data_IF_094183947578
#
_entry.id   IF_094183947578
#
_cell.length_a   1.000
_cell.length_b   1.000
_cell.length_c   1.000
_cell.angle_alpha   90.00
_cell.angle_beta   90.00
_cell.angle_gamma   90.00
#
_symmetry.space_group_name_H-M   'P 1'
#
loop_
_entity.id
_entity.type
_entity.pdbx_description
1 polymer ?
#
# COMPACT_ATOMS: atom_id res chain seq x y z
N UNK A 1 26.44 1.86 17.89
CA UNK A 1 25.59 0.75 18.66
C UNK A 1 24.54 0.37 18.15
N UNK A 2 24.22 1.04 17.14
CA UNK A 2 22.96 0.29 16.35
C UNK A 2 23.30 -0.25 14.51
N UNK A 3 24.44 -0.23 14.38
CA UNK A 3 25.38 -0.82 13.17
C UNK A 3 25.52 -2.72 13.09
N UNK A 4 25.20 -2.76 14.83
CA UNK A 4 25.28 -4.38 14.97
C UNK A 4 24.12 -4.57 15.23
N UNK A 5 23.33 -4.84 15.23
CA UNK A 5 21.32 -5.10 15.54
C UNK A 5 20.81 -5.68 13.89
N UNK A 6 21.61 -5.49 13.16
CA UNK A 6 21.23 -5.57 11.80
C UNK A 6 21.56 -5.79 10.50
N UNK A 7 22.57 -6.48 11.01
CA UNK A 7 23.99 -7.11 10.12
C UNK A 7 23.90 -8.85 10.23
N UNK A 8 22.46 -9.72 10.46
CA UNK A 8 22.58 -10.89 10.78
C UNK A 8 21.14 -11.50 9.85
N UNK A 9 20.60 -10.86 9.49
CA UNK A 9 19.19 -11.19 8.67
C UNK A 9 19.98 -11.17 7.05
N UNK A 10 20.46 -12.61 6.56
CA UNK A 10 20.49 -12.54 5.13
C UNK A 10 18.35 -11.93 4.47
N UNK A 11 18.21 -11.04 4.37
CA UNK A 11 17.06 -10.81 4.14
C UNK A 11 17.28 -10.96 2.52
N UNK A 12 17.05 -11.87 2.53
CA UNK A 12 16.60 -12.40 0.81
C UNK A 12 15.40 -11.53 0.39
N UNK A 13 15.51 -10.47 0.31
CA UNK A 13 14.67 -9.45 -0.02
C UNK A 13 14.21 -9.96 -1.46
N UNK A 14 13.40 -10.91 -1.90
CA UNK A 14 13.00 -11.46 -3.00
C UNK A 14 12.69 -9.62 -3.79
N UNK A 15 13.57 -9.37 -4.77
CA UNK A 15 13.30 -7.95 -5.43
C UNK A 15 11.48 -8.36 -6.62
N UNK A 16 11.07 -7.78 -5.74
CA UNK A 16 9.01 -7.34 -6.33
C UNK A 16 9.39 -6.42 -7.50
N UNK A 17 8.87 -6.79 -8.42
CA UNK A 17 8.78 -5.64 -9.26
C UNK A 17 6.86 -5.41 -9.42
N UNK A 18 6.55 -4.48 -9.58
CA UNK A 18 5.18 -3.97 -9.85
C UNK A 18 4.67 -4.21 -11.60
N UNK A 19 3.49 -4.23 -11.62
CA UNK A 19 2.90 -4.26 -12.73
C UNK A 19 1.71 -3.55 -12.59
N UNK A 20 1.54 -2.29 -12.78
CA UNK A 20 0.72 -1.49 -12.53
C UNK A 20 -0.48 -0.92 -13.34
N UNK A 21 -1.93 -1.63 -13.43
CA UNK A 21 -2.85 -1.03 -14.77
C UNK A 21 -3.38 -0.30 -13.64
N UNK A 22 -3.25 1.11 -14.61
CA UNK A 22 -3.84 2.52 -14.20
C UNK A 22 -4.22 3.46 -15.31
N UNK A 23 -5.09 4.64 -15.15
CA UNK A 23 -5.75 5.24 -16.38
C UNK A 23 -5.03 6.84 -15.52
N UNK A 24 -4.80 6.83 -14.34
CA UNK A 24 -4.07 8.01 -14.42
C UNK A 24 -2.95 8.28 -13.94
N UNK A 25 -2.05 9.23 -14.82
CA UNK A 25 -0.86 9.36 -15.29
C UNK A 25 0.06 9.55 -13.49
N UNK A 26 -0.80 10.78 -13.34
CA UNK A 26 -0.09 11.43 -12.00
C UNK A 26 0.73 10.46 -11.06
N UNK A 27 -0.15 8.86 -10.79
CA UNK A 27 -0.06 7.80 -10.31
C UNK A 27 1.25 7.16 -10.31
N UNK A 28 1.71 7.00 -12.04
CA UNK A 28 2.84 6.29 -12.59
C UNK A 28 3.89 6.89 -12.28
N UNK A 29 3.53 8.31 -11.90
CA UNK A 29 4.93 9.59 -12.24
C UNK A 29 5.30 9.65 -10.56
N UNK A 30 4.34 9.16 -9.59
CA UNK A 30 4.69 9.34 -8.33
C UNK A 30 5.56 7.76 -7.68
N UNK A 31 5.24 7.05 -8.47
CA UNK A 31 5.32 5.60 -8.13
C UNK A 31 6.99 5.13 -8.85
N UNK A 32 7.09 5.86 -10.35
CA UNK A 32 8.40 5.99 -10.53
C UNK A 32 9.54 6.70 -9.87
N UNK A 33 9.08 7.44 -9.23
CA UNK A 33 10.27 8.02 -8.15
C UNK A 33 11.19 6.61 -7.04
N UNK A 34 10.05 5.52 -6.85
CA UNK A 34 10.48 4.58 -6.13
C UNK A 34 11.28 3.63 -7.11
N UNK A 35 11.92 3.58 -8.40
CA UNK A 35 12.11 2.93 -8.91
C UNK A 35 12.63 3.10 -10.39
N UNK A 36 13.98 2.31 -10.23
CA UNK A 36 15.38 2.47 -11.18
C UNK A 36 14.76 2.30 -12.57
N UNK A 37 13.60 1.21 -13.29
CA UNK A 37 13.22 0.73 -14.57
C UNK A 37 11.72 1.31 -14.14
N UNK A 38 11.48 1.88 -15.98
CA UNK A 38 10.36 1.79 -15.51
C UNK A 38 9.93 1.63 -17.12
N UNK A 39 9.18 0.64 -17.80
CA UNK A 39 8.56 0.17 -18.57
C UNK A 39 7.15 0.24 -19.15
N UNK A 40 6.83 0.78 -20.26
CA UNK A 40 5.17 0.72 -20.81
C UNK A 40 4.86 -0.41 -21.29
N UNK A 41 3.99 -1.58 -21.08
CA UNK A 41 3.47 -2.57 -21.55
C UNK A 41 1.98 -2.88 -22.25
N UNK A 42 1.80 -3.72 -22.16
CA UNK A 42 0.29 -4.24 -23.77
C UNK A 42 -0.80 -3.17 -22.12
N UNK A 43 -1.58 -3.04 -22.82
CA UNK A 43 -2.72 -2.08 -21.89
C UNK A 43 -3.61 -3.48 -21.54
N UNK A 44 -4.20 -3.16 -20.29
CA UNK A 44 -5.37 -4.07 -19.86
C UNK A 44 -6.77 -3.24 -20.12
N UNK A 45 -7.35 -4.27 -20.59
CA UNK A 45 -9.00 -3.73 -21.10
C UNK A 45 -9.35 -2.08 -21.53
N UNK A 46 -8.14 -1.15 -22.02
CA UNK A 46 -7.76 0.10 -22.37
C UNK A 46 -6.94 0.89 -22.11
N UNK A 47 -6.89 0.19 -20.45
CA UNK A 47 -5.85 1.02 -19.64
C UNK A 47 -4.28 0.89 -20.10
N UNK A 48 -3.36 2.01 -19.82
CA UNK A 48 -2.09 1.76 -20.01
C UNK A 48 -1.57 1.23 -18.56
N UNK A 49 -0.87 0.07 -18.93
CA UNK A 49 -0.11 -0.57 -17.80
C UNK A 49 1.46 -0.35 -18.05
N UNK A 50 1.88 -0.51 -16.97
CA UNK A 50 3.43 0.12 -16.74
C UNK A 50 4.06 -1.10 -15.85
N UNK A 51 5.59 -1.46 -15.90
CA UNK A 51 6.12 -2.69 -15.03
C UNK A 51 7.45 -1.56 -14.38
N UNK A 52 7.50 -1.61 -12.91
CA UNK A 52 8.01 -0.81 -12.16
C UNK A 52 8.99 -1.95 -11.51
N UNK A 53 10.34 -1.73 -11.68
CA UNK A 53 11.38 -2.73 -11.18
C UNK A 53 12.72 -2.15 -10.88
N UNK A 54 13.25 -2.41 -9.08
CA UNK A 54 14.36 -1.99 -8.67
C UNK A 54 15.89 -2.49 -9.97
N UNK A 55 16.79 -1.51 -10.01
CA UNK A 55 17.87 -1.69 -10.60
C UNK A 55 18.39 -2.84 -9.69
N UNK A 56 18.66 -3.95 -9.98
CA UNK A 56 19.43 -4.69 -9.58
C UNK A 56 20.95 -4.34 -9.31
N UNK A 57 21.54 -4.18 -8.49
CA UNK A 57 22.86 -4.21 -8.58
C UNK A 57 23.65 -5.73 -8.94
N UNK A 58 24.47 -5.28 -10.09
CA UNK A 58 25.38 -6.20 -10.56
C UNK A 58 25.90 -6.51 -9.45
N UNK A 59 26.24 -7.06 -7.89
CA UNK A 59 26.65 -7.94 -7.79
C UNK A 59 27.28 -9.37 -8.22
N UNK A 60 26.81 -9.81 -9.13
CA UNK A 60 26.46 -10.87 -9.79
C UNK A 60 26.83 -10.30 -11.38
N UNK A 61 27.70 -11.23 -12.29
CA UNK A 61 28.23 -11.17 -13.36
C UNK A 61 26.96 -11.31 -14.28
N UNK A 62 25.71 -12.09 -14.06
CA UNK A 62 24.43 -11.91 -15.01
C UNK A 62 23.35 -11.21 -14.42
N UNK A 63 23.07 -10.04 -15.65
CA UNK A 63 21.50 -9.58 -15.13
C UNK A 63 20.52 -10.84 -15.56
N UNK A 64 19.90 -9.87 -14.11
CA UNK A 64 18.62 -11.05 -13.59
C UNK A 64 17.23 -10.72 -14.33
N UNK A 65 17.04 -11.93 -15.07
CA UNK A 65 16.38 -11.92 -15.85
C UNK A 65 14.93 -11.64 -15.69
N UNK A 66 14.08 -10.89 -16.75
CA UNK A 66 12.49 -10.70 -16.08
C UNK A 66 11.32 -11.26 -16.07
N UNK A 67 12.06 -12.52 -15.84
CA UNK A 67 11.47 -14.03 -15.90
C UNK A 67 11.77 -14.01 -14.28
N UNK A 68 12.77 -13.97 -13.70
CA UNK A 68 13.19 -14.12 -11.81
C UNK A 68 12.63 -13.02 -11.34
N UNK A 69 11.57 -12.14 -11.98
CA UNK A 69 11.20 -10.84 -10.96
C UNK A 69 9.71 -11.41 -10.32
N UNK A 70 9.57 -11.36 -9.38
CA UNK A 70 8.37 -11.82 -8.93
C UNK A 70 7.54 -10.54 -9.03
N UNK A 71 6.50 -11.11 -9.51
CA UNK A 71 5.43 -9.56 -9.92
C UNK A 71 4.16 -9.46 -9.10
N UNK A 72 3.96 -8.05 -8.78
CA UNK A 72 2.79 -8.00 -8.33
C UNK A 72 1.70 -7.13 -9.22
N UNK A 73 0.97 -8.11 -9.69
CA UNK A 73 -0.31 -7.63 -10.71
C UNK A 73 -0.72 -6.41 -9.63
N UNK A 74 -1.14 -5.40 -10.12
CA UNK A 74 -2.10 -4.03 -9.54
C UNK A 74 -2.64 -3.83 -10.54
N UNK A 75 -4.19 -3.30 -10.09
CA UNK A 75 -5.30 -2.54 -11.13
C UNK A 75 -5.54 -1.27 -9.87
N UNK A 76 -5.30 -0.32 -10.54
CA UNK A 76 -5.68 1.12 -9.35
C UNK A 76 -7.02 1.78 -10.74
N UNK A 77 -7.83 1.46 -10.15
CA UNK A 77 -9.77 1.69 -11.03
C UNK A 77 -10.43 2.76 -10.33
N UNK A 78 -11.36 3.71 -10.95
CA UNK A 78 -12.50 4.27 -10.38
C UNK A 78 -13.57 3.57 -10.20
N UNK A 79 -14.53 3.55 -8.74
CA UNK A 79 -15.87 2.69 -9.30
C UNK A 79 -16.97 2.62 -10.18
N UNK A 80 -16.31 3.60 -11.19
CA UNK A 80 -17.08 3.77 -11.76
C UNK A 80 -16.30 2.95 -13.77
N UNK A 81 -15.24 2.45 -13.17
CA UNK A 81 -14.52 1.95 -13.99
C UNK A 81 -14.47 0.30 -13.75
N UNK A 82 -14.70 -0.24 -12.85
CA UNK A 82 -14.72 -2.16 -11.96
C UNK A 82 -15.81 -2.23 -12.96
N UNK A 83 -17.12 -1.33 -13.78
CA UNK A 83 -17.89 -2.05 -14.24
C UNK A 83 -18.00 -2.90 -15.77
N UNK A 84 -16.77 -1.63 -16.05
CA UNK A 84 -16.40 -1.85 -17.55
C UNK A 84 -15.30 -3.03 -17.45
N UNK A 85 -14.56 -3.88 -16.67
CA UNK A 85 -13.55 -4.90 -16.07
C UNK A 85 -14.01 -5.82 -16.25
N UNK A 86 -14.03 -7.21 -17.39
CA UNK A 86 -14.57 -8.50 -16.87
C UNK A 86 -13.61 -9.14 -15.85
N UNK A 87 -14.55 -9.91 -14.89
CA UNK A 87 -14.16 -10.51 -13.27
C UNK A 87 -13.36 -11.25 -13.35
N UNK A 88 -13.01 -12.16 -14.60
CA UNK A 88 -11.80 -12.99 -14.60
C UNK A 88 -10.69 -11.85 -14.78
N UNK A 89 -10.06 -11.17 -15.22
CA UNK A 89 -9.92 -10.75 -15.41
C UNK A 89 -9.06 -9.88 -13.98
N UNK A 90 -10.23 -9.33 -13.29
CA UNK A 90 -9.75 -9.00 -12.04
C UNK A 90 -9.47 -9.60 -10.91
N UNK A 91 -10.04 -11.05 -10.97
CA UNK A 91 -9.25 -11.93 -10.34
C UNK A 91 -8.34 -12.99 -10.32
N UNK A 92 -7.35 -12.31 -11.25
CA UNK A 92 -6.29 -12.89 -11.90
C UNK A 92 -5.30 -11.49 -11.15
N UNK A 93 -5.80 -10.17 -10.91
CA UNK A 93 -5.00 -9.94 -10.27
C UNK A 93 -4.95 -9.76 -8.80
N UNK A 94 -3.27 -9.59 -8.07
CA UNK A 94 -2.84 -9.74 -6.87
C UNK A 94 -3.31 -8.61 -5.93
N UNK A 95 -3.71 -7.28 -6.24
CA UNK A 95 -4.16 -6.31 -5.50
C UNK A 95 -5.19 -5.32 -6.68
N UNK A 96 -6.19 -4.98 -6.37
CA UNK A 96 -7.05 -4.41 -6.29
C UNK A 96 -7.64 -2.82 -6.38
N UNK A 97 -7.21 -2.11 -6.15
CA UNK A 97 -7.13 -0.37 -5.72
C UNK A 97 -8.59 0.18 -6.17
N UNK A 98 -9.31 0.39 -5.45
CA UNK A 98 -10.46 1.11 -6.32
C UNK A 98 -10.73 2.66 -5.27
N UNK A 99 -10.99 3.80 -5.94
CA UNK A 99 -10.82 5.04 -5.51
C UNK A 99 -12.27 5.48 -6.11
N UNK A 100 -13.19 6.40 -5.04
CA UNK A 100 -14.64 6.68 -4.68
C UNK A 100 -14.46 7.93 -6.07
N UNK A 101 -14.85 7.92 -6.91
CA UNK A 101 -15.17 9.24 -7.76
C UNK A 101 -17.04 9.28 -8.21
N UNK A 102 -17.85 8.77 -7.32
CA UNK A 102 -19.67 8.60 -7.66
C UNK A 102 -20.07 8.51 -5.98
N UNK A 103 -20.87 8.53 -5.88
CA UNK A 103 -21.60 8.28 -4.07
C UNK A 103 -21.20 7.46 -3.54
N UNK A 104 -21.49 7.36 -2.28
CA UNK A 104 -21.04 6.42 -1.19
C UNK A 104 -21.99 4.74 -1.44
N UNK A 105 -23.22 5.12 -1.84
CA UNK A 105 -23.94 4.29 -1.70
C UNK A 105 -23.13 2.92 -3.08
N UNK A 106 -22.96 3.89 -4.13
CA UNK A 106 -22.23 3.48 -5.46
C UNK A 106 -21.12 2.57 -5.18
N UNK A 107 -20.32 3.13 -4.55
CA UNK A 107 -19.08 2.93 -4.06
C UNK A 107 -19.07 1.64 -3.34
N UNK A 108 -20.02 1.57 -2.15
CA UNK A 108 -20.37 0.73 -1.49
C UNK A 108 -20.65 -0.69 -2.17
N UNK A 109 -21.50 -0.80 -2.99
CA UNK A 109 -22.09 -1.69 -3.72
C UNK A 109 -20.58 -2.11 -4.90
N UNK A 110 -19.66 -1.52 -4.99
CA UNK A 110 -18.97 -1.75 -6.30
C UNK A 110 -17.73 -2.21 -5.60
N UNK A 111 -17.56 -2.36 -3.93
CA UNK A 111 -16.66 -2.58 -3.15
C UNK A 111 -17.14 -3.89 -2.96
N UNK A 112 -18.10 -4.01 -2.50
CA UNK A 112 -18.78 -5.32 -2.04
C UNK A 112 -18.80 -6.29 -3.36
N UNK A 113 -19.21 -6.05 -4.32
CA UNK A 113 -19.23 -7.17 -5.55
C UNK A 113 -17.93 -7.13 -6.11
N UNK A 114 -16.08 -6.45 -5.62
CA UNK A 114 -15.60 -6.73 -5.34
C UNK A 114 -14.86 -7.51 -4.49
N UNK A 115 -14.73 -7.42 -3.15
CA UNK A 115 -15.14 -8.56 -2.17
C UNK A 115 -15.50 -10.26 -2.59
N UNK A 116 -16.97 -10.09 -3.33
CA UNK A 116 -17.31 -10.95 -4.03
C UNK A 116 -16.76 -12.12 -4.90
N UNK A 117 -14.96 -11.42 -5.21
CA UNK A 117 -14.61 -12.19 -6.00
C UNK A 117 -13.38 -12.86 -5.80
N UNK A 118 -12.95 -12.48 -4.06
CA UNK A 118 -12.07 -12.82 -3.48
C UNK A 118 -12.23 -14.43 -3.36
N UNK A 119 -10.99 -15.30 -3.19
CA UNK A 119 -11.38 -16.36 -3.38
C UNK A 119 -9.47 -16.88 -2.28
N UNK A 120 -9.36 -17.86 -1.07
CA UNK A 120 -8.83 -18.61 -0.78
C UNK A 120 -7.68 -19.35 -1.92
N UNK A 121 -6.43 -19.06 -2.34
CA UNK A 121 -5.45 -19.37 -2.78
C UNK A 121 -4.62 -19.99 -2.31
N UNK A 122 -4.86 -20.44 -0.70
CA UNK A 122 -4.31 -21.50 -0.08
C UNK A 122 -2.66 -21.00 0.74
N UNK A 123 -3.07 -19.29 0.86
CA UNK A 123 -1.93 -18.93 1.84
C UNK A 123 -2.59 -18.23 2.95
N UNK A 124 -3.65 -18.38 2.81
CA UNK A 124 -4.54 -18.01 4.27
C UNK A 124 -4.64 -16.53 4.18
N UNK A 125 -5.19 -16.10 2.76
CA UNK A 125 -5.48 -14.72 2.80
C UNK A 125 -6.90 -14.72 1.51
N UNK A 126 -7.59 -13.76 1.13
CA UNK A 126 -8.10 -13.55 0.12
C UNK A 126 -8.35 -12.56 -0.84
N UNK A 127 -7.38 -13.33 -2.30
CA UNK A 127 -7.23 -13.06 -3.40
C UNK A 127 -8.34 -12.57 -4.35
N UNK A 128 -8.21 -11.47 -5.28
CA UNK A 128 -7.15 -10.37 -5.24
C UNK A 128 -7.72 -9.71 -4.02
N UNK A 129 -6.55 -9.02 -3.48
CA UNK A 129 -6.78 -8.26 -1.95
C UNK A 129 -7.34 -6.47 -2.75
N UNK A 130 -8.43 -6.91 -1.68
CA UNK A 130 -9.03 -5.19 -2.35
C UNK A 130 -9.13 -3.83 -1.31
N UNK A 131 -8.22 -3.08 -1.49
CA UNK A 131 -8.63 -2.13 -0.96
C UNK A 131 -9.53 -0.49 -1.96
N UNK A 132 -9.95 0.21 -0.46
CA UNK A 132 -11.05 0.82 -0.99
C UNK A 132 -10.11 2.39 -0.81
N UNK A 133 -10.16 3.31 -1.60
CA UNK A 133 -10.03 4.66 -0.99
C UNK A 133 -10.97 5.84 -1.64
N UNK A 134 -10.89 6.74 -0.29
CA UNK A 134 -12.24 7.86 -0.60
C UNK A 134 -11.80 8.66 -1.76
N UNK A 135 -10.75 8.83 -2.64
CA UNK A 135 -10.47 9.27 -3.42
C UNK A 135 -8.94 8.53 -4.39
N UNK A 136 -8.99 9.19 -5.77
CA UNK A 136 -7.38 9.08 -5.89
C UNK A 136 -6.39 9.45 -5.38
N UNK A 137 -6.50 10.44 -4.87
CA UNK A 137 -5.33 11.55 -4.27
C UNK A 137 -4.73 10.30 -2.90
N UNK A 138 -5.80 9.61 -2.18
CA UNK A 138 -5.18 8.60 -1.17
C UNK A 138 -4.74 7.59 -1.32
N UNK A 139 -5.38 6.90 -2.58
CA UNK A 139 -4.98 5.98 -3.54
C UNK A 139 -3.53 5.94 -3.36
N UNK A 140 -3.15 6.98 -4.55
CA UNK A 140 -1.91 7.25 -4.61
C UNK A 140 -0.73 7.38 -3.94
N UNK A 141 -1.74 7.97 -2.59
CA UNK A 141 -0.25 8.19 -1.42
C UNK A 141 0.10 7.16 -0.80
N UNK A 142 -0.85 6.15 -1.01
CA UNK A 142 -0.93 4.44 -0.20
C UNK A 142 -0.45 3.57 -1.00
N UNK A 143 -0.36 3.97 -2.55
CA UNK A 143 0.17 3.26 -3.57
C UNK A 143 2.00 3.65 -3.33
N UNK A 144 2.15 4.88 -3.16
CA UNK A 144 3.84 5.43 -2.43
C UNK A 144 4.54 5.24 -1.68
N UNK A 145 3.41 5.32 -0.36
CA UNK A 145 4.13 5.43 0.88
C UNK A 145 3.93 4.21 1.77
N UNK A 146 3.12 2.98 1.52
CA UNK A 146 2.67 1.94 2.36
C UNK A 146 4.05 0.89 2.15
N UNK A 147 4.87 0.95 1.05
CA UNK A 147 6.17 0.16 1.24
C UNK A 147 5.26 -1.22 0.57
N UNK A 148 4.20 -1.11 -0.16
CA UNK A 148 4.00 -2.53 -0.56
C UNK A 148 4.31 -2.49 -1.88
N UNK A 149 4.15 -1.43 -2.91
CA UNK A 149 4.49 -1.24 -4.43
C UNK A 149 5.86 -0.29 -4.34
N UNK A 150 6.49 0.38 -3.10
CA UNK A 150 7.27 1.17 -3.43
C UNK A 150 8.49 0.40 -2.70
N UNK A 151 9.47 0.49 -3.91
CA UNK A 151 11.02 0.02 -3.64
C UNK A 151 11.23 0.22 -2.61
N UNK A 152 11.60 -0.86 -1.79
CA UNK A 152 12.03 -0.17 0.36
C UNK A 152 13.68 0.24 0.43
N UNK A 153 14.10 0.94 -0.62
CA UNK A 153 15.57 1.21 -0.46
C UNK A 153 15.54 2.04 0.40
N UNK A 154 14.47 3.10 1.13
CA UNK A 154 14.42 3.81 2.05
C UNK A 154 13.83 3.43 3.58
N UNK A 155 13.68 2.29 3.21
CA UNK A 155 12.92 1.62 4.25
C UNK A 155 13.91 1.51 5.92
N UNK A 156 13.47 1.85 6.35
CA UNK A 156 14.16 1.86 7.64
C UNK A 156 13.81 0.45 8.50
N UNK A 157 12.16 0.55 8.22
CA UNK A 157 11.34 -0.91 8.97
C UNK A 157 10.48 -0.46 7.75
N UNK A 158 10.13 -1.85 7.68
CA UNK A 158 9.15 -2.03 6.46
C UNK A 158 8.12 -3.16 7.00
N UNK A 159 6.96 -2.78 6.13
CA UNK A 159 5.74 -3.87 6.28
C UNK A 159 6.17 -4.49 5.05
N UNK A 160 5.82 -5.88 5.06
CA UNK A 160 5.12 -7.06 4.18
C UNK A 160 3.51 -6.97 4.06
N UNK A 161 3.54 -7.56 2.85
CA UNK A 161 2.25 -8.07 2.51
C UNK A 161 2.01 -8.91 3.60
N UNK A 162 2.08 -9.69 3.90
CA UNK A 162 1.77 -10.60 5.03
C UNK A 162 1.10 -9.96 6.66
N UNK A 163 2.32 -8.59 6.26
CA UNK A 163 1.71 -7.90 7.75
C UNK A 163 0.43 -6.87 7.63
N UNK A 164 0.63 -6.41 6.18
CA UNK A 164 -0.61 -5.48 5.73
C UNK A 164 -2.13 -6.41 5.64
N UNK A 165 -2.26 -7.15 4.42
CA UNK A 165 -3.35 -8.07 3.97
C UNK A 165 -4.16 -8.39 5.54
N UNK A 166 -3.79 -8.68 6.54
CA UNK A 166 -4.62 -8.87 8.01
C UNK A 166 -5.49 -7.55 8.01
N UNK A 167 -4.59 -6.10 7.73
CA UNK A 167 -5.12 -4.98 8.06
C UNK A 167 -6.53 -4.69 7.34
N UNK A 168 -6.08 -4.84 6.07
CA UNK A 168 -7.33 -4.32 4.78
C UNK A 168 -7.77 -5.18 3.74
N UNK A 169 -7.38 -6.37 3.70
CA UNK A 169 -7.78 -7.25 2.77
C UNK A 169 -9.47 -8.17 3.73
N UNK A 170 -9.24 -8.00 4.85
CA UNK A 170 -10.74 -8.50 5.39
C UNK A 170 -11.47 -7.33 6.09
N UNK A 171 -11.50 -6.34 5.47
CA UNK A 171 -12.10 -5.05 6.34
C UNK A 171 -13.18 -4.95 6.07
N UNK A 172 -13.21 -4.68 4.52
CA UNK A 172 -14.14 -4.12 3.24
C UNK A 172 -13.33 -2.28 3.50
N UNK A 173 -12.54 -1.79 4.10
CA UNK A 173 -12.22 -0.56 4.49
C UNK A 173 -11.80 0.21 3.57
N UNK A 174 -12.06 1.53 3.96
CA UNK A 174 -12.18 2.76 3.61
C UNK A 174 -10.52 3.44 4.20
N UNK A 175 -9.51 2.99 3.53
CA UNK A 175 -8.26 4.43 4.02
C UNK A 175 -8.05 5.33 4.03
N UNK A 176 -8.13 6.07 5.36
CA UNK A 176 -8.19 7.62 5.28
C UNK A 176 -6.82 8.05 5.73
N UNK A 177 -6.19 9.15 4.77
CA UNK A 177 -5.27 9.34 5.27
C UNK A 177 -4.73 10.62 5.41
N UNK A 178 -4.21 10.69 7.02
CA UNK A 178 -3.64 12.17 7.75
C UNK A 178 -2.51 12.36 7.58
N UNK A 179 -1.97 13.65 6.99
CA UNK A 179 -0.34 13.70 6.78
C UNK A 179 -0.17 15.19 7.62
N UNK A 180 0.83 15.58 8.34
CA UNK A 180 1.42 16.64 9.38
C UNK A 180 2.34 15.98 10.21
N UNK A 181 2.85 16.98 10.54
CA UNK A 181 4.47 16.60 11.73
C UNK A 181 3.34 16.72 13.12
N UNK A 182 2.07 17.22 13.19
CA UNK A 182 1.15 17.25 14.58
C UNK A 182 -0.05 17.25 13.94
N UNK A 183 -0.28 15.32 14.23
CA UNK A 183 -1.37 14.85 13.81
C UNK A 183 -2.59 15.48 14.50
N UNK A 184 -3.71 16.03 14.22
CA UNK A 184 -4.56 16.77 14.75
C UNK A 184 -5.62 15.05 15.65
N UNK A 185 -5.20 14.93 16.60
CA UNK A 185 -5.30 13.65 17.02
C UNK A 185 -7.33 13.54 17.28
N UNK A 186 -7.71 14.48 16.96
CA UNK A 186 -9.67 14.96 17.10
C UNK A 186 -9.95 14.66 15.59
N UNK A 187 -9.07 14.83 14.74
CA UNK A 187 -9.76 14.25 13.18
C UNK A 187 -9.43 12.76 12.88
N UNK A 188 -8.58 12.21 14.10
CA UNK A 188 -8.62 10.42 13.68
C UNK A 188 -9.94 9.93 13.83
N UNK A 189 -10.87 9.34 13.09
CA UNK A 189 -11.80 8.51 12.81
C UNK A 189 -12.30 7.60 13.64
N UNK A 190 -11.60 6.79 13.92
CA UNK A 190 -11.28 6.18 15.05
C UNK A 190 -12.02 6.30 16.33
N UNK A 191 -11.79 7.34 16.77
CA UNK A 191 -12.88 7.79 18.23
C UNK A 191 -14.29 7.35 18.19
N UNK A 192 -14.63 7.06 16.73
CA UNK A 192 -16.07 6.41 16.42
C UNK A 192 -16.26 4.96 16.92
N UNK A 193 -15.26 4.43 16.91
CA UNK A 193 -14.90 2.88 17.49
C UNK A 193 -15.30 1.79 16.08
N UNK A 194 -15.08 2.64 14.68
CA UNK A 194 -14.83 1.64 13.56
C UNK A 194 -13.59 1.10 13.30
N UNK A 195 -12.73 1.58 13.38
CA UNK A 195 -11.56 1.30 12.86
C UNK A 195 -11.34 -0.25 13.11
N UNK A 196 -10.52 -1.03 12.15
CA UNK A 196 -10.05 -2.48 12.29
C UNK A 196 -8.86 -2.73 12.21
N UNK A 197 -8.02 -2.14 11.53
CA UNK A 197 -6.59 -1.71 11.47
C UNK A 197 -5.80 -0.40 11.41
N UNK A 198 -4.52 -0.05 11.77
CA UNK A 198 -4.05 1.27 11.32
C UNK A 198 -2.64 1.09 10.71
N UNK A 199 -2.05 1.44 10.18
CA UNK A 199 -0.85 2.01 9.09
C UNK A 199 -0.50 3.23 9.34
N UNK A 200 0.57 3.25 10.12
CA UNK A 200 1.80 4.66 10.20
C UNK A 200 2.69 4.49 9.88
N UNK A 201 3.47 5.71 8.84
CA UNK A 201 4.21 5.79 7.99
C UNK A 201 5.23 6.94 8.70
N UNK A 202 5.80 6.22 8.57
CA UNK A 202 6.82 7.88 9.75
C UNK A 202 8.30 8.26 8.80
N UNK A 203 8.13 9.45 8.15
CA UNK A 203 8.61 10.23 7.63
C UNK A 203 9.91 11.00 7.93
N UNK A 204 10.95 10.53 7.85
CA UNK A 204 11.81 12.06 7.87
C UNK A 204 13.20 11.19 7.80
N UNK A 205 14.16 12.53 8.08
CA UNK A 205 15.82 12.32 7.70
C UNK A 205 15.76 11.48 9.02
N UNK A 206 17.56 10.88 8.99
CA UNK A 206 18.28 9.74 9.27
C UNK A 206 18.55 10.48 11.19
N UNK A 207 17.98 11.61 10.92
CA UNK A 207 18.19 11.86 12.44
C UNK A 207 16.77 11.75 13.37
N UNK A 208 15.70 11.21 12.74
CA UNK A 208 14.59 10.23 13.47
C UNK A 208 14.51 9.67 14.37
N UNK A 209 14.37 9.97 15.54
CA UNK A 209 14.94 9.22 16.79
C UNK A 209 13.49 8.05 16.65
N UNK A 210 14.06 6.61 16.78
CA UNK A 210 13.17 5.88 17.00
C UNK A 210 12.77 5.87 18.73
N UNK A 211 12.72 6.93 19.86
CA UNK A 211 12.44 6.84 20.78
C UNK A 211 11.11 7.72 20.15
N UNK A 212 11.20 9.16 19.04
CA UNK A 212 10.33 9.83 19.34
C UNK A 212 8.89 9.13 18.28
N UNK A 213 9.80 7.92 17.37
CA UNK A 213 8.38 7.30 16.50
C UNK A 213 7.54 6.45 17.61
N UNK A 214 8.38 5.80 18.47
CA UNK A 214 7.76 4.93 19.67
C UNK A 214 6.52 6.05 20.68
N UNK A 215 7.31 6.69 20.91
CA UNK A 215 6.11 8.07 22.05
C UNK A 215 5.10 8.47 20.77
N UNK A 216 5.55 8.39 19.70
CA UNK A 216 3.86 9.07 19.26
C UNK A 216 3.26 7.87 17.94
N UNK A 217 3.73 6.77 18.15
CA UNK A 217 2.95 5.33 17.73
C UNK A 217 2.29 4.82 18.73
N UNK A 218 2.65 5.18 20.23
CA UNK A 218 1.90 5.19 21.33
C UNK A 218 0.84 6.15 21.91
N UNK A 219 1.14 7.24 21.25
CA UNK A 219 -0.29 8.24 21.16
C UNK A 219 -1.20 7.95 20.23
N UNK A 220 -0.59 7.85 19.28
CA UNK A 220 -1.68 7.38 18.06
C UNK A 220 -2.81 6.18 18.38
N UNK A 221 -1.72 5.00 18.60
CA UNK A 221 -2.36 3.63 19.15
C UNK A 221 -3.56 4.29 20.07
N UNK A 222 -3.15 4.84 21.37
CA UNK A 222 -4.43 5.51 22.34
C UNK A 222 -5.51 6.27 21.66
N UNK A 223 -5.12 6.80 20.67
CA UNK A 223 -6.65 7.11 19.56
C UNK A 223 -7.20 6.27 19.40
N UNK A 224 -7.02 5.03 19.20
CA UNK A 224 -8.01 4.13 18.98
C UNK A 224 -8.52 3.04 20.17
N UNK A 225 -9.44 1.78 19.61
CA UNK A 225 -10.08 1.16 21.03
C UNK A 225 -9.20 0.04 20.66
N UNK A 226 -9.16 -0.52 22.19
CA UNK A 226 -8.68 -1.68 22.49
C UNK A 226 -8.90 -2.93 21.56
N UNK A 227 -8.19 -3.36 21.27
CA UNK A 227 -7.73 -4.32 20.04
C UNK A 227 -7.52 -4.08 18.62
N UNK A 228 -7.53 -2.89 18.27
CA UNK A 228 -6.99 -2.85 16.86
C UNK A 228 -5.53 -2.48 16.55
N UNK A 229 -5.49 -3.25 15.94
CA UNK A 229 -4.20 -3.69 14.93
C UNK A 229 -3.42 -2.23 14.26
N UNK A 230 -2.20 -1.72 15.28
CA UNK A 230 -1.61 -0.83 14.66
C UNK A 230 -0.51 -1.52 14.20
N UNK A 231 -0.33 -0.86 12.94
CA UNK A 231 1.17 -1.23 12.16
C UNK A 231 1.92 0.01 12.10
N UNK A 232 3.54 0.02 12.31
CA UNK A 232 4.07 1.42 11.91
C UNK A 232 5.61 0.61 10.85
N UNK A 233 5.63 1.75 10.37
CA UNK A 233 6.70 1.85 10.00
C UNK A 233 7.73 3.23 9.53
N UNK A 234 8.95 3.07 8.93
CA UNK A 234 9.90 4.06 8.85
C UNK A 234 10.38 4.02 7.62
N UNK A 235 10.81 5.64 6.48
CA UNK A 235 10.81 5.68 5.54
C UNK A 235 11.60 6.60 5.89
N UNK A 236 13.23 6.97 5.42
CA UNK A 236 14.12 7.69 5.07
C UNK A 236 13.84 8.47 4.27
N UNK A 237 13.51 10.10 4.23
CA UNK A 237 13.31 11.07 3.47
C UNK A 237 13.87 12.62 3.93
N UNK A 238 13.81 13.42 2.71
CA UNK A 238 13.88 14.77 3.37
C UNK A 238 12.19 15.09 3.91
N UNK A 239 11.36 14.64 3.57
CA UNK A 239 10.24 15.19 4.27
C UNK A 239 9.99 14.53 5.89
N UNK A 240 9.74 15.53 6.49
CA UNK A 240 8.86 15.24 8.38
C UNK A 240 7.48 14.96 8.43
N UNK A 241 7.11 13.71 8.29
CA UNK A 241 5.79 13.45 7.86
C UNK A 241 5.20 12.33 8.97
N UNK A 242 3.97 12.13 9.47
CA UNK A 242 3.59 10.61 9.56
C UNK A 242 2.03 10.92 8.46
N UNK A 243 2.68 9.48 7.69
CA UNK A 243 1.09 8.75 6.80
C UNK A 243 0.60 8.14 8.11
N UNK A 244 -0.89 8.23 8.53
CA UNK A 244 -1.96 7.66 8.72
C UNK A 244 -2.75 7.09 8.07
N UNK A 245 -3.22 5.50 7.73
CA UNK A 245 -3.83 4.66 6.97
C UNK A 245 -4.99 4.32 8.27
N UNK A 246 -6.33 4.53 8.07
CA UNK A 246 -7.04 3.74 8.95
C UNK A 246 -7.93 3.18 8.35
N UNK A 247 -7.81 1.38 8.44
CA UNK A 247 -8.98 0.81 7.91
C UNK A 247 -10.17 0.24 8.67
N UNK A 248 -11.77 1.40 7.65
CA UNK A 248 -12.60 1.16 8.59
C UNK A 248 -13.50 0.37 7.41
N UNK A 249 -15.05 -0.42 8.48
CA UNK A 249 -16.27 -1.02 7.79
C UNK A 249 -16.12 0.48 5.95
N UNK A 250 -16.47 -0.05 4.78
CA UNK A 250 -17.68 1.23 4.42
C UNK A 250 -18.81 0.99 4.58
N UNK A 251 -19.27 2.03 4.80
CA UNK A 251 -20.59 2.14 5.62
C UNK A 251 -22.27 1.39 4.33
#
# INVERSE_FOLDING_TARGET
>A
MFEAMFKDEENTSVDHGVRLACADESVFSALAHYYSHVEEYESLCGMPVRLFYPEVEQEHETPISMDEVSWRNTVLLSDMQVRSIPSEVLKEQDAICVYRTDSEKNFAACAEQLVALQEDRGNGYAEPAVFCFADVNSAKAYLCGSGLWASGQSQVVGATWDDVLPLVASTKGNLQRISGETLPLEELPARNGAAQGVQLIFRGSKELSMFDVMEKSEAIAGCFADGVNVLWQIEVCDKNEILVFVAQPIP
#
